data_IF_778292293610
#
_entry.id   IF_778292293610
#
_cell.length_a   1.000
_cell.length_b   1.000
_cell.length_c   1.000
_cell.angle_alpha   90.00
_cell.angle_beta   90.00
_cell.angle_gamma   90.00
#
_symmetry.space_group_name_H-M   'P 1'
#
loop_
_entity.id
_entity.type
_entity.pdbx_description
1 polymer ?
#
# COMPACT_ATOMS: atom_id res chain seq x y z
N UNK A 1 7.14 3.54 -7.05
CA UNK A 1 6.37 2.92 -8.58
C UNK A 1 5.95 1.63 -8.43
N UNK A 2 7.01 0.85 -8.62
CA UNK A 2 7.02 -0.22 -9.07
C UNK A 2 6.60 -1.15 -8.03
N UNK A 3 6.50 -1.00 -6.86
CA UNK A 3 5.40 -2.01 -6.03
C UNK A 3 4.54 -1.91 -5.83
N UNK A 4 3.78 -0.39 -6.38
CA UNK A 4 2.57 -0.55 -6.37
C UNK A 4 1.66 -1.40 -7.76
N UNK A 5 2.65 -1.11 -8.44
CA UNK A 5 2.37 -2.26 -10.05
C UNK A 5 1.72 -3.50 -9.77
N UNK A 6 3.33 -4.14 -9.17
CA UNK A 6 3.33 -5.74 -8.71
C UNK A 6 2.19 -6.05 -8.15
N UNK A 7 2.18 -4.85 -7.19
CA UNK A 7 0.94 -5.18 -5.56
C UNK A 7 -0.78 -5.08 -6.61
N UNK A 8 -0.90 -4.54 -7.46
CA UNK A 8 -2.32 -4.11 -7.80
C UNK A 8 -2.21 -5.55 -9.42
N UNK A 9 -1.13 -5.79 -9.97
CA UNK A 9 -1.74 -6.88 -11.01
C UNK A 9 -1.35 -8.30 -10.02
N UNK A 10 -1.02 -8.60 -8.84
CA UNK A 10 -1.02 -9.64 -8.19
C UNK A 10 -2.28 -9.56 -7.43
N UNK A 11 -2.56 -8.56 -7.02
CA UNK A 11 -3.79 -8.59 -6.23
C UNK A 11 -5.04 -9.39 -7.04
N UNK A 12 -4.73 -8.69 -8.25
CA UNK A 12 -6.09 -8.97 -9.23
C UNK A 12 -5.83 -10.37 -9.77
N UNK A 13 -4.57 -10.88 -9.91
CA UNK A 13 -4.66 -12.65 -10.47
C UNK A 13 -4.97 -13.17 -9.11
N UNK A 14 -4.31 -12.95 -7.79
CA UNK A 14 -4.93 -13.68 -6.37
C UNK A 14 -6.64 -14.15 -6.79
N UNK A 15 -7.24 -12.36 -6.81
CA UNK A 15 -8.16 -12.50 -6.24
C UNK A 15 -9.56 -12.91 -7.57
N UNK A 16 -8.72 -12.57 -8.67
CA UNK A 16 -9.83 -12.61 -9.77
C UNK A 16 -10.41 -14.04 -10.23
N UNK A 17 -9.36 -14.85 -9.89
CA UNK A 17 -10.06 -16.32 -9.85
C UNK A 17 -10.68 -17.09 -8.90
N UNK A 18 -11.08 -16.31 -7.63
CA UNK A 18 -11.68 -16.87 -6.57
C UNK A 18 -13.27 -16.35 -6.93
N UNK A 19 -13.84 -15.23 -8.14
CA UNK A 19 -14.94 -14.92 -8.35
C UNK A 19 -15.60 -16.11 -9.56
N UNK A 20 -14.83 -16.78 -10.15
CA UNK A 20 -14.83 -17.99 -11.07
C UNK A 20 -15.00 -19.15 -10.30
N UNK A 21 -13.99 -19.11 -8.95
CA UNK A 21 -14.15 -20.42 -8.67
C UNK A 21 -15.60 -20.43 -7.67
N UNK A 22 -16.01 -19.35 -7.29
CA UNK A 22 -17.41 -18.89 -6.73
C UNK A 22 -18.03 -19.37 -7.41
N UNK A 23 -18.48 -18.96 -8.33
CA UNK A 23 -19.31 -19.05 -9.42
C UNK A 23 -19.65 -20.50 -9.66
N UNK A 24 -18.41 -21.19 -9.92
CA UNK A 24 -18.39 -22.99 -10.27
C UNK A 24 -18.78 -23.08 -8.90
N UNK A 25 -19.41 -23.11 -7.63
CA UNK A 25 -19.87 -23.85 -6.78
C UNK A 25 -18.88 -23.83 -5.67
N UNK A 26 -17.70 -23.52 -5.86
CA UNK A 26 -16.73 -23.96 -4.69
C UNK A 26 -16.81 -23.37 -3.29
N UNK A 27 -17.45 -24.42 -2.38
CA UNK A 27 -17.83 -23.67 -1.01
C UNK A 27 -15.93 -23.36 0.06
N UNK A 28 -16.69 -22.29 0.25
CA UNK A 28 -16.00 -21.75 1.25
C UNK A 28 -15.02 -22.92 2.46
N UNK A 29 -13.87 -22.57 2.75
CA UNK A 29 -12.99 -23.51 3.73
C UNK A 29 -13.24 -25.24 3.48
N UNK A 30 -13.20 -25.37 2.38
CA UNK A 30 -12.69 -27.40 2.03
C UNK A 30 -11.07 -26.87 1.94
N UNK A 31 -10.61 -28.16 2.73
CA UNK A 31 -9.29 -28.59 2.01
C UNK A 31 -8.72 -29.09 1.24
N UNK A 32 -9.21 -29.86 0.54
CA UNK A 32 -9.33 -30.75 -0.80
C UNK A 32 -10.16 -30.51 -1.53
N UNK A 33 -9.80 -30.18 -3.36
CA UNK A 33 -11.00 -29.41 -4.08
C UNK A 33 -10.78 -30.66 -5.04
N UNK A 34 -11.58 -30.89 -6.11
CA UNK A 34 -11.87 -31.43 -7.06
C UNK A 34 -11.02 -31.13 -8.34
N UNK A 35 -10.61 -32.40 -9.22
CA UNK A 35 -9.79 -31.86 -10.30
C UNK A 35 -9.89 -31.04 -10.89
N UNK A 36 -11.42 -30.35 -10.68
CA UNK A 36 -11.77 -29.22 -11.89
C UNK A 36 -11.64 -27.74 -11.37
N UNK A 37 -11.35 -27.85 -10.37
CA UNK A 37 -11.20 -26.54 -9.83
C UNK A 37 -9.33 -26.20 -9.57
N UNK A 38 -8.43 -27.19 -9.97
CA UNK A 38 -6.86 -27.28 -9.56
C UNK A 38 -6.87 -25.62 -10.77
N UNK A 39 -6.91 -25.88 -11.95
CA UNK A 39 -6.03 -24.83 -12.46
C UNK A 39 -6.55 -23.08 -12.08
N UNK A 40 -8.02 -22.87 -11.83
CA UNK A 40 -7.95 -21.38 -10.79
C UNK A 40 -7.60 -21.37 -9.54
N UNK A 41 -7.35 -22.51 -8.70
CA UNK A 41 -6.32 -22.60 -7.43
C UNK A 41 -4.83 -22.22 -7.80
N UNK A 42 -4.73 -22.90 -8.60
CA UNK A 42 -3.13 -22.75 -9.43
C UNK A 42 -2.94 -21.43 -9.52
N UNK A 43 -3.75 -20.63 -10.64
CA UNK A 43 -3.48 -19.58 -10.64
C UNK A 43 -3.70 -18.41 -9.88
N UNK A 44 -4.30 -18.65 -8.91
CA UNK A 44 -4.55 -17.71 -7.50
C UNK A 44 -3.65 -17.97 -6.44
N UNK A 45 -2.61 -19.53 -6.42
CA UNK A 45 -1.82 -19.10 -5.92
C UNK A 45 -0.04 -18.60 -6.28
N UNK A 46 -0.28 -18.46 -7.88
CA UNK A 46 0.97 -17.95 -8.64
C UNK A 46 0.63 -16.52 -8.50
N UNK A 47 -0.87 -15.59 -8.11
CA UNK A 47 -1.13 -14.32 -7.55
C UNK A 47 -0.73 -14.06 -6.37
N UNK A 48 -0.82 -15.56 -5.35
CA UNK A 48 -0.26 -15.00 -3.80
C UNK A 48 1.19 -14.95 -4.05
N UNK A 49 2.17 -15.95 -4.53
CA UNK A 49 3.37 -15.46 -4.54
C UNK A 49 3.69 -14.14 -5.41
N UNK A 50 3.08 -13.62 -6.41
CA UNK A 50 3.47 -12.58 -6.80
C UNK A 50 2.97 -11.31 -5.65
N UNK A 51 2.11 -11.53 -5.26
CA UNK A 51 1.61 -10.10 -3.94
C UNK A 51 2.70 -10.43 -2.91
N UNK A 52 3.03 -11.56 -2.25
CA UNK A 52 3.94 -11.96 -1.26
C UNK A 52 5.45 -11.49 -1.59
N UNK A 53 5.92 -11.23 -2.80
CA UNK A 53 7.04 -10.88 -3.25
C UNK A 53 7.30 -9.00 -3.32
N UNK A 54 5.80 -8.99 -3.60
CA UNK A 54 5.43 -7.23 -3.30
C UNK A 54 5.77 -6.53 -1.72
N UNK A 55 5.11 -7.40 -1.03
CA UNK A 55 5.52 -7.25 0.19
C UNK A 55 6.69 -7.34 0.51
N UNK A 56 7.69 -8.26 0.26
CA UNK A 56 8.87 -7.86 0.38
C UNK A 56 9.65 -6.81 0.01
N UNK A 57 9.48 -6.46 -1.19
CA UNK A 57 9.82 -5.49 -1.98
C UNK A 57 9.40 -4.40 -1.17
N UNK A 58 8.20 -4.02 -0.80
CA UNK A 58 7.52 -2.71 -0.02
C UNK A 58 8.72 -2.93 1.25
N UNK A 59 9.09 -3.96 2.30
CA UNK A 59 10.21 -3.86 3.11
C UNK A 59 11.18 -3.33 3.13
N UNK A 60 11.86 -3.92 1.99
CA UNK A 60 13.38 -3.58 1.33
C UNK A 60 13.21 -2.34 1.31
N UNK A 61 12.52 -1.29 0.45
CA UNK A 61 12.14 0.24 0.20
C UNK A 61 12.04 0.96 1.69
N UNK A 62 11.36 0.35 2.74
CA UNK A 62 11.21 1.22 3.73
C UNK A 62 12.67 1.04 4.29
N UNK A 63 13.31 -0.15 4.58
CA UNK A 63 14.86 -0.21 4.91
C UNK A 63 15.72 0.64 4.29
N UNK A 64 15.27 0.56 3.09
CA UNK A 64 16.02 1.34 2.33
C UNK A 64 16.16 3.02 2.43
N UNK A 65 15.28 3.10 2.88
CA UNK A 65 14.54 4.70 3.17
C UNK A 65 15.02 5.34 4.49
N UNK A 66 15.22 4.52 5.51
CA UNK A 66 15.11 5.07 6.63
C UNK A 66 16.78 5.14 6.86
N UNK A 67 17.60 3.97 6.37
CA UNK A 67 19.20 4.08 6.60
C UNK A 67 19.72 4.90 5.45
N UNK A 68 19.27 5.52 4.12
CA UNK A 68 19.40 5.98 3.45
C UNK A 68 18.64 7.15 2.28
N UNK A 69 19.08 7.86 2.35
CA UNK A 69 18.12 8.97 1.65
C UNK A 69 18.37 10.66 2.13
N UNK A 70 17.89 11.32 0.89
CA UNK A 70 18.04 12.80 1.32
C UNK A 70 17.20 13.10 2.12
N UNK A 71 17.21 14.22 3.19
CA UNK A 71 16.63 14.44 4.43
C UNK A 71 15.24 15.45 3.79
N UNK A 72 14.43 14.84 4.40
CA UNK A 72 12.73 15.29 4.15
C UNK A 72 12.83 16.33 4.16
N UNK A 73 12.23 17.73 3.20
CA UNK A 73 12.28 18.99 3.70
C UNK A 73 10.84 19.32 4.04
N UNK A 74 10.21 20.19 4.99
CA UNK A 74 9.50 20.63 5.42
C UNK A 74 7.69 20.26 4.47
N UNK A 75 7.90 20.90 3.15
CA UNK A 75 7.14 20.44 2.21
C UNK A 75 7.70 19.26 1.18
N UNK A 76 7.29 17.76 1.44
CA UNK A 76 7.66 16.83 0.48
C UNK A 76 7.10 16.51 -0.26
N UNK A 77 5.73 17.02 -0.46
CA UNK A 77 4.47 16.87 -1.48
C UNK A 77 4.32 18.00 -2.46
N UNK A 78 4.33 18.30 -4.05
CA UNK A 78 3.62 19.05 -4.43
C UNK A 78 2.34 19.21 -4.18
N UNK A 79 1.85 20.27 -4.23
CA UNK A 79 0.49 20.82 -3.00
C UNK A 79 0.35 20.29 -1.76
N UNK A 80 0.97 20.26 -1.22
CA UNK A 80 1.23 20.07 0.51
C UNK A 80 0.68 21.63 1.17
N UNK A 81 -0.59 21.36 1.19
CA UNK A 81 -1.18 22.86 1.75
C UNK A 81 -2.00 22.16 3.26
N UNK A 82 -2.06 22.77 4.26
CA UNK A 82 -2.09 22.79 5.83
C UNK A 82 -0.92 23.24 6.87
N UNK A 83 -1.41 22.79 8.08
CA UNK A 83 -0.53 23.32 8.88
C UNK A 83 0.35 22.19 9.62
N UNK A 84 0.27 21.13 9.03
CA UNK A 84 1.37 20.03 9.69
C UNK A 84 2.46 20.58 8.61
N UNK A 85 2.40 21.11 7.17
CA UNK A 85 3.28 21.22 6.45
C UNK A 85 4.17 22.68 6.53
N UNK A 86 4.05 23.50 7.86
CA UNK A 86 4.81 24.41 7.99
C UNK A 86 5.58 23.88 9.50
N UNK A 87 5.34 22.86 9.45
CA UNK A 87 6.43 21.57 10.62
C UNK A 87 7.88 21.59 9.97
N UNK A 88 8.77 21.38 10.83
CA UNK A 88 10.09 20.83 10.12
C UNK A 88 10.11 19.36 9.90
N UNK A 89 10.71 18.81 9.23
CA UNK A 89 11.10 17.28 9.59
C UNK A 89 12.48 16.96 10.05
N UNK A 90 12.48 16.29 10.85
CA UNK A 90 11.36 16.13 11.76
C UNK A 90 10.71 17.06 13.08
N UNK A 91 9.71 16.45 12.96
CA UNK A 91 8.53 17.74 13.81
C UNK A 91 9.19 17.71 15.44
N UNK A 92 9.14 19.16 15.69
CA UNK A 92 9.30 19.43 17.40
C UNK A 92 8.51 18.86 18.24
N UNK A 93 8.64 19.10 19.06
CA UNK A 93 7.88 18.07 20.48
C UNK A 93 6.93 18.61 20.99
N UNK A 94 7.24 20.41 20.49
CA UNK A 94 5.97 21.04 20.68
C UNK A 94 5.51 21.46 18.94
N UNK A 95 4.06 21.41 18.25
CA UNK A 95 4.09 22.13 17.40
C UNK A 95 4.08 23.51 17.34
N UNK A 96 3.50 23.58 17.89
CA UNK A 96 3.13 25.78 17.55
C UNK A 96 3.22 25.91 18.97
N UNK A 97 4.53 26.86 18.92
CA UNK A 97 4.96 27.97 20.48
C UNK A 97 3.55 28.95 20.92
N UNK A 98 3.14 29.60 19.08
CA UNK A 98 2.32 30.47 19.15
C UNK A 98 1.15 30.38 18.13
N UNK A 99 -0.04 30.35 18.62
CA UNK A 99 -1.35 29.84 17.66
C UNK A 99 -1.32 30.39 16.52
N UNK A 100 -1.35 29.08 15.09
CA UNK A 100 -0.86 30.06 13.56
C UNK A 100 -2.35 30.57 13.16
N UNK A 101 -1.92 31.68 12.57
CA UNK A 101 -3.61 32.16 12.18
C UNK A 101 -3.91 31.48 10.89
N UNK A 102 -4.92 30.91 11.08
CA UNK A 102 -5.49 30.09 9.91
C UNK A 102 -5.80 30.85 8.76
N UNK A 103 -5.38 31.05 7.86
CA UNK A 103 -5.53 31.28 6.21
C UNK A 103 -6.81 30.46 5.12
N UNK A 104 -7.33 31.22 5.01
CA UNK A 104 -8.82 29.71 4.16
C UNK A 104 -7.76 29.06 3.04
N UNK A 105 -6.94 29.02 3.04
CA UNK A 105 -6.25 28.37 1.70
C UNK A 105 -5.32 26.72 2.58
N UNK A 106 -5.25 27.23 4.20
CA UNK A 106 -4.45 26.50 5.25
C UNK A 106 -5.72 25.73 5.79
N UNK A 107 -6.64 25.78 5.62
CA UNK A 107 -7.92 25.86 6.48
C UNK A 107 -8.73 24.28 6.25
N UNK A 108 -8.03 23.74 5.11
CA UNK A 108 -8.40 22.52 4.61
C UNK A 108 -7.53 21.13 4.63
N UNK A 109 -7.93 20.32 5.29
CA UNK A 109 -7.46 18.53 5.37
C UNK A 109 -8.73 18.28 5.87
#
# INVERSE_FOLDING_TARGET
>A
KIHFWISVIGVNILFFPQHFLGLAGMPRRIPDYALQFSNWNMVSSIGAFIFGFSQLLFLYIVIKTIRGGEKATDRVWEGAHGLEWTLSSPPPYHSFDTPPEIKAADAHS
#
